data_IF_067249733443
#
_entry.id   IF_067249733443
#
_cell.length_a   1.000
_cell.length_b   1.000
_cell.length_c   1.000
_cell.angle_alpha   90.00
_cell.angle_beta   90.00
_cell.angle_gamma   90.00
#
_symmetry.space_group_name_H-M   'P 1'
#
loop_
_entity.id
_entity.type
_entity.pdbx_description
1 polymer ?
#
# COMPACT_ATOMS: atom_id res chain seq x y z
N UNK A 1 10.59 14.48 20.24
CA UNK A 1 9.97 14.25 19.38
C UNK A 1 9.41 15.32 18.74
N UNK A 2 9.71 15.61 17.58
CA UNK A 2 9.62 17.39 17.22
C UNK A 2 7.79 16.91 16.52
N UNK A 3 7.46 16.06 15.85
CA UNK A 3 6.51 16.05 15.32
C UNK A 3 4.76 15.89 16.65
N UNK A 4 4.03 16.51 17.09
CA UNK A 4 3.07 16.68 17.86
C UNK A 4 1.73 16.24 17.54
N UNK A 5 1.42 16.53 15.76
CA UNK A 5 0.13 16.22 15.12
C UNK A 5 -0.64 15.04 15.52
N UNK A 6 -1.77 15.34 15.99
CA UNK A 6 -2.93 14.42 16.06
C UNK A 6 -3.13 13.51 14.81
N UNK A 7 -3.90 12.07 14.89
CA UNK A 7 -4.29 11.56 14.01
C UNK A 7 -4.96 12.70 12.50
N UNK A 8 -5.53 13.26 12.91
CA UNK A 8 -6.69 13.92 12.04
C UNK A 8 -5.81 14.92 11.54
N UNK A 9 -4.99 15.46 12.39
CA UNK A 9 -3.65 16.94 11.73
C UNK A 9 -3.08 15.98 11.12
N UNK A 10 -2.71 15.32 10.88
CA UNK A 10 -1.88 13.81 10.41
C UNK A 10 -2.45 13.35 8.75
N UNK A 11 -3.44 12.78 9.18
CA UNK A 11 -4.48 12.81 8.10
C UNK A 11 -4.44 14.08 6.54
N UNK A 12 -5.04 14.93 7.42
CA UNK A 12 -5.10 16.03 6.78
C UNK A 12 -3.59 16.37 6.13
N UNK A 13 -2.51 16.69 6.53
CA UNK A 13 -1.44 16.52 6.13
C UNK A 13 -0.71 15.74 4.93
N UNK A 14 -1.50 14.49 4.75
CA UNK A 14 -1.25 13.63 4.09
C UNK A 14 -2.56 13.95 2.72
N UNK A 15 -3.39 14.19 3.03
CA UNK A 15 -4.30 14.69 2.03
C UNK A 15 -3.58 15.99 1.03
N UNK A 16 -3.29 17.02 1.99
CA UNK A 16 -2.11 17.87 1.92
C UNK A 16 -1.15 17.56 0.45
N UNK A 17 -0.29 16.51 0.64
CA UNK A 17 0.41 15.66 0.25
C UNK A 17 0.03 14.69 -0.86
N UNK A 18 -1.04 14.27 -1.36
CA UNK A 18 -1.23 13.39 -2.04
C UNK A 18 -0.62 13.60 -3.41
N UNK A 19 -0.34 14.73 -3.94
CA UNK A 19 -0.03 14.81 -5.57
C UNK A 19 2.11 15.28 -5.03
N UNK A 20 2.51 15.06 -4.06
CA UNK A 20 3.46 15.49 -3.87
C UNK A 20 4.60 13.91 -4.14
N UNK A 21 5.51 14.44 -4.44
CA UNK A 21 6.52 12.85 -4.86
C UNK A 21 6.99 12.27 -3.57
N UNK A 22 6.66 11.04 -3.64
CA UNK A 22 7.10 9.89 -2.05
C UNK A 22 8.43 10.82 -1.48
N UNK A 23 7.92 10.09 -0.27
CA UNK A 23 9.17 10.67 0.18
C UNK A 23 10.70 9.75 0.11
N UNK A 24 12.01 10.03 0.39
CA UNK A 24 13.22 9.25 0.08
C UNK A 24 13.07 8.40 1.11
N UNK A 25 13.15 6.98 0.43
CA UNK A 25 13.22 5.85 1.00
C UNK A 25 14.01 5.02 2.19
N UNK A 26 15.05 6.36 2.41
CA UNK A 26 15.74 6.46 3.99
C UNK A 26 15.13 7.30 4.86
N UNK A 27 14.20 8.05 4.25
CA UNK A 27 13.33 8.87 5.59
C UNK A 27 12.48 8.43 6.57
N UNK A 28 12.72 7.65 7.79
CA UNK A 28 11.29 7.05 8.23
C UNK A 28 10.39 7.54 8.79
N UNK A 29 9.26 7.33 8.26
CA UNK A 29 7.49 8.14 8.54
C UNK A 29 7.74 7.64 9.43
N UNK A 30 7.29 8.46 10.58
CA UNK A 30 7.14 8.82 11.82
C UNK A 30 5.88 8.99 11.62
N UNK A 31 4.80 9.40 10.81
CA UNK A 31 3.09 9.55 10.93
C UNK A 31 2.47 8.86 11.11
N UNK A 32 1.18 9.46 11.36
CA UNK A 32 -0.12 8.15 11.83
C UNK A 32 -0.23 7.07 10.83
N UNK A 33 -0.59 7.56 9.57
CA UNK A 33 -0.42 6.75 8.67
C UNK A 33 0.65 6.70 7.70
N UNK A 34 0.59 5.52 6.95
CA UNK A 34 1.54 5.38 6.04
C UNK A 34 1.20 6.60 4.98
N UNK A 35 1.73 7.27 4.33
CA UNK A 35 1.04 8.39 3.38
C UNK A 35 1.48 8.40 1.65
N UNK A 36 -0.02 7.73 1.38
CA UNK A 36 -0.20 7.23 0.30
C UNK A 36 0.32 8.67 -0.79
N UNK A 37 0.85 8.24 -2.01
CA UNK A 37 0.95 9.18 -3.20
C UNK A 37 0.44 8.76 -4.25
N UNK A 38 -0.39 9.44 -5.17
CA UNK A 38 -1.20 9.39 -6.11
C UNK A 38 -0.23 8.84 -7.25
N UNK A 39 -0.16 7.87 -8.39
CA UNK A 39 0.75 8.02 -9.36
C UNK A 39 0.87 9.23 -10.35
N UNK A 40 1.63 9.31 -10.70
CA UNK A 40 2.20 10.30 -11.95
C UNK A 40 1.31 10.31 -13.31
N UNK A 41 0.80 9.61 -13.26
CA UNK A 41 -0.41 9.39 -14.25
C UNK A 41 -1.87 9.42 -13.85
N UNK A 42 -2.18 9.48 -12.41
CA UNK A 42 -3.45 9.89 -11.84
C UNK A 42 -4.14 11.15 -12.35
N UNK A 43 -5.27 11.47 -12.89
CA UNK A 43 -5.69 12.78 -13.40
C UNK A 43 -5.69 13.88 -12.04
N UNK A 44 -5.91 15.26 -12.34
CA UNK A 44 -6.46 16.18 -11.43
C UNK A 44 -7.57 15.79 -10.82
N UNK A 45 -8.26 15.24 -11.30
CA UNK A 45 -9.85 15.12 -10.87
C UNK A 45 -9.79 13.93 -9.56
N UNK A 46 -8.74 12.70 -10.24
CA UNK A 46 -8.38 11.94 -9.64
C UNK A 46 -7.91 12.13 -8.14
N UNK A 47 -7.00 12.99 -8.32
CA UNK A 47 -5.93 13.70 -7.49
C UNK A 47 -6.89 14.37 -6.48
N UNK A 48 -8.10 15.15 -6.87
CA UNK A 48 -8.90 15.62 -5.85
C UNK A 48 -9.65 14.82 -5.09
N UNK A 49 -10.49 14.10 -5.93
CA UNK A 49 -11.30 13.20 -5.22
C UNK A 49 -10.58 12.29 -4.19
N UNK A 50 -9.45 11.27 -4.35
CA UNK A 50 -9.21 11.11 -3.32
C UNK A 50 -7.99 11.73 -2.17
N UNK A 51 -7.79 13.26 -2.58
CA UNK A 51 -7.86 14.47 -1.45
C UNK A 51 -9.11 14.52 -0.31
N UNK A 52 -10.11 14.77 -1.47
CA UNK A 52 -11.85 15.01 -0.56
C UNK A 52 -11.61 13.87 0.43
N UNK A 53 -11.86 12.20 0.35
CA UNK A 53 -12.30 11.58 0.61
C UNK A 53 -11.01 11.26 2.22
N UNK A 54 -10.03 11.27 1.50
CA UNK A 54 -8.58 11.83 3.06
C UNK A 54 -8.98 12.76 3.89
N UNK A 55 -9.44 14.27 3.72
CA UNK A 55 -9.76 15.29 4.47
C UNK A 55 -11.60 15.09 4.65
N UNK A 56 -12.48 13.82 4.41
CA UNK A 56 -13.88 13.76 4.64
C UNK A 56 -13.12 12.27 5.90
N UNK A 57 -12.17 11.57 5.80
CA UNK A 57 -11.88 10.42 6.96
C UNK A 57 -11.23 10.89 7.43
N UNK A 58 -10.44 12.48 7.77
CA UNK A 58 -9.59 13.14 9.00
C UNK A 58 -10.72 13.49 9.29
N UNK A 59 -12.12 14.16 9.16
CA UNK A 59 -13.35 14.77 10.24
C UNK A 59 -14.12 13.75 10.59
N UNK A 60 -14.48 12.84 10.10
CA UNK A 60 -15.62 12.06 10.14
C UNK A 60 -15.07 10.67 10.53
N UNK A 61 -13.57 10.36 10.46
CA UNK A 61 -13.78 8.66 10.47
C UNK A 61 -13.04 8.21 12.17
N UNK A 62 -13.09 6.98 11.83
CA UNK A 62 -13.00 6.79 13.56
C UNK A 62 -11.41 7.63 13.69
N UNK A 63 -11.33 7.52 15.16
CA UNK A 63 -9.61 8.12 15.48
C UNK A 63 -8.87 6.82 15.29
N UNK A 64 -7.51 6.68 15.77
CA UNK A 64 -6.74 6.11 16.10
C UNK A 64 -6.72 4.99 16.57
N UNK A 65 -6.34 3.46 16.06
CA UNK A 65 -6.82 2.69 16.68
C UNK A 65 -6.07 2.36 18.40
N UNK A 66 -4.62 3.50 18.43
CA UNK A 66 -4.53 3.69 19.91
C UNK A 66 -4.21 4.67 19.84
N UNK A 67 -4.28 5.60 21.13
CA UNK A 67 -3.73 7.16 21.47
C UNK A 67 -2.18 7.07 21.64
N UNK A 68 -1.55 6.13 21.60
CA UNK A 68 -0.21 5.98 21.33
C UNK A 68 0.02 5.92 19.93
N UNK A 69 1.10 6.30 18.70
CA UNK A 69 1.24 6.32 17.79
C UNK A 69 1.92 4.89 17.49
N UNK A 70 2.92 4.47 17.90
CA UNK A 70 3.59 3.61 17.56
C UNK A 70 2.63 2.31 17.82
N UNK A 71 1.93 2.39 19.24
CA UNK A 71 0.70 0.92 18.79
C UNK A 71 0.02 0.96 17.91
N UNK A 72 -0.38 2.32 17.44
CA UNK A 72 -1.74 2.38 16.55
C UNK A 72 -1.08 2.18 14.93
N UNK A 73 0.50 2.49 14.80
CA UNK A 73 1.25 1.66 13.20
C UNK A 73 0.99 0.45 13.76
N UNK A 74 1.92 -0.24 15.00
CA UNK A 74 1.48 -2.01 14.59
C UNK A 74 0.67 -2.71 14.60
N UNK A 75 -0.70 -2.00 14.94
CA UNK A 75 -2.59 -2.76 15.10
C UNK A 75 -2.63 -2.10 13.46
N UNK A 76 -2.72 -1.28 12.76
CA UNK A 76 -2.89 -0.93 11.48
C UNK A 76 -2.08 -1.69 10.59
N UNK A 77 -0.98 -1.85 11.34
CA UNK A 77 -0.22 -2.92 9.98
C UNK A 77 -0.80 -4.57 10.43
N UNK A 78 -1.25 -4.80 11.31
CA UNK A 78 -1.78 -6.34 11.55
C UNK A 78 -3.05 -6.46 11.27
N UNK A 79 -3.78 -5.03 11.18
CA UNK A 79 -5.27 -5.50 10.55
C UNK A 79 -5.15 -5.58 8.76
N UNK A 80 -4.01 -4.76 8.39
CA UNK A 80 -3.96 -4.87 6.97
C UNK A 80 -3.44 -6.13 6.53
N UNK A 81 -2.46 -7.31 7.11
CA UNK A 81 -1.77 -8.19 7.35
C UNK A 81 -2.57 -9.53 7.15
N UNK A 82 -3.35 -8.93 8.57
CA UNK A 82 -4.69 -9.71 8.69
C UNK A 82 -5.80 -10.01 7.36
N UNK A 83 -5.60 -8.44 7.13
CA UNK A 83 -6.95 -8.51 5.46
C UNK A 83 -6.15 -9.26 4.72
N UNK A 84 -4.81 -9.44 4.67
CA UNK A 84 -4.48 -9.82 3.12
C UNK A 84 -4.19 -11.01 3.14
N UNK A 85 -4.25 -11.93 4.19
CA UNK A 85 -4.03 -13.50 4.30
C UNK A 85 -5.21 -13.74 4.07
N UNK A 86 -6.61 -13.42 4.33
CA UNK A 86 -7.47 -13.17 4.21
C UNK A 86 -7.67 -13.43 2.91
N UNK A 87 -7.71 -12.57 2.28
CA UNK A 87 -8.08 -12.12 0.89
C UNK A 87 -7.45 -13.18 0.09
N UNK A 88 -5.94 -13.51 0.26
CA UNK A 88 -5.12 -14.57 -0.37
C UNK A 88 -6.07 -15.94 -0.35
N UNK A 89 -6.65 -16.24 0.88
CA UNK A 89 -7.15 -17.57 1.33
C UNK A 89 -8.18 -17.64 0.26
N UNK A 90 -9.43 -16.47 0.21
CA UNK A 90 -10.26 -16.53 -0.37
C UNK A 90 -10.13 -17.05 -1.96
N UNK A 91 -8.67 -16.26 -3.25
CA UNK A 91 -8.51 -16.51 -4.35
C UNK A 91 -8.10 -17.97 -4.42
N UNK A 92 -7.36 -18.73 -3.18
CA UNK A 92 -6.50 -19.84 -2.86
C UNK A 92 -8.08 -20.93 -2.74
N UNK A 93 -9.31 -20.72 -2.55
CA UNK A 93 -10.09 -21.65 -1.64
C UNK A 93 -10.14 -22.90 -2.87
N UNK A 94 -10.26 -22.48 -3.92
CA UNK A 94 -10.76 -24.03 -4.73
C UNK A 94 -9.23 -24.95 -5.38
N UNK A 95 -8.09 -24.20 -4.75
CA UNK A 95 -7.02 -25.10 -5.44
C UNK A 95 -6.51 -25.52 -4.17
N UNK A 96 -6.57 -25.86 -3.11
CA UNK A 96 -6.74 -26.73 -1.86
C UNK A 96 -4.98 -26.20 -1.15
N UNK A 97 -4.62 -25.06 -1.21
CA UNK A 97 -3.92 -24.17 -0.62
C UNK A 97 -4.31 -23.30 0.47
N UNK A 98 -3.95 -23.68 1.66
CA UNK A 98 -4.15 -22.21 2.62
C UNK A 98 -2.71 -21.31 3.04
N UNK A 99 -2.61 -20.38 2.59
CA UNK A 99 -2.08 -19.22 3.61
C UNK A 99 -1.84 -19.25 4.88
N UNK A 100 -1.08 -19.42 5.63
CA UNK A 100 -1.03 -19.34 7.40
C UNK A 100 0.28 -18.62 7.52
N UNK A 101 -0.65 -17.50 8.39
CA UNK A 101 0.50 -16.81 9.24
C UNK A 101 0.95 -17.16 10.67
N UNK A 102 1.52 -17.42 11.30
CA UNK A 102 1.39 -18.10 12.94
C UNK A 102 2.14 -16.53 13.52
N UNK A 103 2.93 -15.79 12.89
CA UNK A 103 3.12 -14.68 13.46
C UNK A 103 1.83 -13.60 13.68
N UNK A 104 0.59 -13.92 13.07
CA UNK A 104 -1.04 -12.70 13.15
C UNK A 104 -1.44 -13.59 14.29
N UNK A 105 -0.48 -14.98 14.92
CA UNK A 105 -1.59 -15.72 15.92
C UNK A 105 -2.11 -14.77 17.29
N UNK A 106 -2.74 -14.23 17.49
CA UNK A 106 -3.58 -13.68 18.78
C UNK A 106 -2.29 -13.41 20.05
N UNK A 107 -1.67 -14.55 20.29
CA UNK A 107 -0.85 -15.09 21.40
C UNK A 107 0.38 -14.47 21.21
N UNK A 108 0.81 -15.02 19.88
CA UNK A 108 2.20 -14.24 19.68
C UNK A 108 2.04 -12.49 19.65
N UNK A 109 1.10 -12.10 19.03
CA UNK A 109 0.42 -10.63 18.82
C UNK A 109 1.09 -10.19 20.28
N UNK A 110 -0.29 -10.65 21.07
CA UNK A 110 -0.40 -10.16 22.44
C UNK A 110 1.19 -10.14 23.55
N UNK A 111 2.26 -11.29 23.29
CA UNK A 111 3.37 -11.12 23.59
C UNK A 111 4.14 -10.07 23.07
N UNK A 112 3.82 -9.84 21.98
CA UNK A 112 4.40 -8.95 21.48
C UNK A 112 4.60 -7.51 21.60
N UNK A 113 3.29 -7.14 21.72
CA UNK A 113 2.48 -5.76 22.07
C UNK A 113 3.25 -5.81 23.55
N UNK A 114 2.72 -6.94 24.14
CA UNK A 114 3.31 -6.77 26.04
C UNK A 114 4.97 -6.07 26.12
N UNK A 115 5.74 -6.50 25.27
CA UNK A 115 7.09 -6.34 25.44
C UNK A 115 7.77 -4.53 25.12
N UNK A 116 8.50 -3.49 25.83
CA UNK A 116 8.55 -2.57 25.56
C UNK A 116 9.22 -2.25 24.10
N UNK A 117 8.97 -1.31 23.41
CA UNK A 117 8.88 -1.01 21.96
C UNK A 117 10.47 -0.70 22.34
N UNK A 118 11.36 -0.27 22.89
CA UNK A 118 13.26 -0.59 23.33
C UNK A 118 13.58 -1.62 23.01
N UNK A 119 13.02 -2.63 23.15
CA UNK A 119 13.19 -4.30 23.17
C UNK A 119 13.18 -4.64 21.90
N UNK A 120 11.52 -4.10 21.05
CA UNK A 120 11.39 -4.46 19.77
C UNK A 120 12.19 -4.16 18.61
N UNK A 121 12.97 -2.86 18.81
CA UNK A 121 12.74 -1.36 17.55
C UNK A 121 14.45 -1.20 18.65
N UNK A 122 15.28 -2.05 19.00
CA UNK A 122 16.89 -1.92 19.23
C UNK A 122 17.72 -1.41 18.25
N UNK A 123 17.94 -0.06 18.19
CA UNK A 123 18.97 0.36 17.26
C UNK A 123 20.04 -0.41 16.63
N UNK A 124 20.09 -0.69 15.27
CA UNK A 124 20.97 -1.26 14.86
C UNK A 124 20.48 -2.20 14.24
N UNK A 125 20.19 -3.43 15.06
CA UNK A 125 19.43 -5.17 15.40
C UNK A 125 18.06 -5.06 14.70
N UNK A 126 18.32 -5.84 13.55
CA UNK A 126 17.25 -6.26 12.85
C UNK A 126 16.70 -7.26 13.25
N UNK A 127 15.42 -7.12 14.00
CA UNK A 127 14.22 -7.66 14.78
C UNK A 127 14.60 -8.64 16.02
N UNK A 128 15.28 -7.64 17.28
CA UNK A 128 16.59 -7.83 18.20
C UNK A 128 15.48 -9.09 19.19
N UNK A 129 13.80 -8.97 19.12
CA UNK A 129 13.33 -9.70 19.61
C UNK A 129 13.23 -10.79 19.83
N UNK A 130 12.72 -11.00 18.07
CA UNK A 130 12.49 -12.62 17.07
C UNK A 130 13.95 -13.20 17.75
N UNK A 131 15.02 -12.40 16.84
CA UNK A 131 16.58 -13.01 17.05
C UNK A 131 16.61 -13.65 18.38
N UNK A 132 16.21 -13.01 19.67
CA UNK A 132 16.42 -13.14 20.74
C UNK A 132 15.25 -14.71 21.06
N UNK A 133 14.15 -14.63 21.15
CA UNK A 133 12.80 -15.50 20.98
C UNK A 133 13.66 -17.14 20.42
N UNK A 134 14.33 -16.41 19.06
CA UNK A 134 14.65 -17.98 17.87
C UNK A 134 15.63 -18.64 18.55
N UNK A 135 16.79 -18.29 19.35
CA UNK A 135 18.19 -18.47 19.79
C UNK A 135 17.74 -19.73 20.43
N UNK A 136 18.68 -21.09 19.50
CA UNK A 136 18.64 -22.32 19.88
C UNK A 136 17.88 -23.09 19.65
N UNK A 137 16.78 -22.55 18.58
CA UNK A 137 15.63 -23.10 18.03
C UNK A 137 16.02 -22.90 15.82
N UNK A 138 17.18 -22.61 15.97
CA UNK A 138 17.66 -21.85 14.39
C UNK A 138 19.06 -22.19 14.80
N UNK A 139 19.67 -22.46 13.67
CA UNK A 139 21.25 -22.42 13.26
C UNK A 139 21.45 -20.78 13.44
N UNK A 140 22.75 -20.37 14.31
CA UNK A 140 23.12 -19.41 14.96
C UNK A 140 23.55 -18.08 13.26
N UNK A 141 24.27 -18.97 12.60
CA UNK A 141 24.45 -17.90 10.61
C UNK A 141 22.89 -17.17 10.32
N UNK A 142 22.11 -17.89 10.52
CA UNK A 142 20.51 -17.53 10.37
C UNK A 142 20.23 -16.10 10.96
N UNK A 143 20.66 -16.63 12.31
CA UNK A 143 20.12 -14.78 13.03
C UNK A 143 21.34 -13.73 13.02
N UNK A 144 22.45 -14.47 12.67
CA UNK A 144 23.54 -13.75 12.37
C UNK A 144 23.33 -12.76 11.22
N UNK A 145 22.39 -13.20 10.13
CA UNK A 145 22.76 -12.94 8.63
C UNK A 145 22.22 -10.92 9.05
N UNK A 146 22.46 -10.16 7.72
CA UNK A 146 22.52 -9.00 7.95
C UNK A 146 22.19 -8.20 6.56
N UNK A 147 21.73 -9.06 5.94
CA UNK A 147 20.69 -9.02 4.80
C UNK A 147 19.78 -9.04 4.51
N UNK A 148 18.57 -8.58 3.68
CA UNK A 148 16.90 -9.10 3.64
C UNK A 148 17.09 -9.87 2.73
N UNK A 149 16.52 -11.22 2.35
CA UNK A 149 16.42 -11.59 0.73
C UNK A 149 15.60 -10.84 -0.36
N UNK A 150 15.89 -10.06 -0.91
CA UNK A 150 15.64 -9.52 -2.09
C UNK A 150 15.14 -10.42 -3.15
N UNK A 151 13.65 -9.83 -3.30
CA UNK A 151 12.11 -10.87 -4.32
C UNK A 151 11.81 -10.22 -4.85
N UNK A 152 12.21 -8.73 -5.56
CA UNK A 152 12.10 -7.96 -6.27
C UNK A 152 11.86 -8.77 -7.95
N UNK A 153 12.84 -9.04 -7.79
CA UNK A 153 13.54 -10.26 -9.36
C UNK A 153 12.13 -10.77 -9.82
N UNK A 154 11.16 -11.25 -9.10
CA UNK A 154 9.67 -11.94 -9.51
C UNK A 154 9.27 -10.73 -9.89
N UNK A 155 8.86 -9.76 -8.89
CA UNK A 155 7.72 -9.09 -9.36
C UNK A 155 8.27 -7.96 -10.65
N UNK A 156 9.65 -7.84 -10.98
CA UNK A 156 10.19 -7.53 -12.64
C UNK A 156 9.93 -8.45 -13.63
N UNK A 157 10.11 -9.65 -13.24
CA UNK A 157 9.93 -10.99 -14.66
C UNK A 157 8.51 -10.77 -14.43
N UNK A 158 7.60 -10.31 -13.94
CA UNK A 158 6.06 -10.56 -13.58
C UNK A 158 5.64 -9.88 -14.67
N UNK A 159 6.25 -8.22 -14.56
CA UNK A 159 5.96 -7.12 -15.38
C UNK A 159 6.43 -7.21 -16.79
N UNK A 160 7.48 -8.10 -16.80
CA UNK A 160 8.05 -8.61 -18.22
C UNK A 160 7.41 -9.42 -19.16
N UNK A 161 7.16 -10.53 -18.34
CA UNK A 161 6.44 -11.36 -19.11
C UNK A 161 4.91 -10.81 -19.34
N UNK A 162 4.38 -10.16 -18.82
CA UNK A 162 2.99 -9.48 -18.60
C UNK A 162 2.78 -8.05 -19.78
N UNK A 163 3.69 -7.53 -19.95
CA UNK A 163 4.39 -6.36 -20.54
C UNK A 163 2.90 -6.23 -21.39
N UNK A 164 3.29 -7.09 -22.51
CA UNK A 164 2.53 -6.72 -23.94
C UNK A 164 0.64 -6.55 -22.95
N UNK A 165 0.86 -7.23 -22.21
CA UNK A 165 -1.70 -7.28 -22.02
C UNK A 165 -1.55 -6.24 -21.14
N UNK A 166 -0.65 -5.70 -20.01
CA UNK A 166 -0.62 -4.26 -19.50
C UNK A 166 -0.64 -3.15 -20.40
N UNK A 167 -0.30 -3.34 -21.77
CA UNK A 167 -0.10 -2.23 -22.75
C UNK A 167 -1.70 -2.41 -23.27
N UNK A 168 -1.76 -3.45 -23.33
CA UNK A 168 -3.32 -3.69 -24.26
C UNK A 168 -4.74 -2.72 -23.04
N UNK A 169 -4.70 -3.18 -21.66
CA UNK A 169 -5.26 -2.14 -21.21
C UNK A 169 -5.16 -0.99 -21.00
N UNK A 170 -3.87 -0.48 -21.71
CA UNK A 170 -3.64 1.25 -21.53
C UNK A 170 -4.64 1.71 -22.96
N UNK A 171 -4.81 0.81 -23.96
CA UNK A 171 -5.43 1.50 -25.12
C UNK A 171 -6.99 1.49 -24.99
N UNK A 172 -7.66 0.77 -24.39
CA UNK A 172 -9.20 0.70 -23.69
C UNK A 172 -9.24 1.18 -22.12
N UNK A 173 -8.28 1.97 -21.70
CA UNK A 173 -9.09 1.86 -20.59
C UNK A 173 -9.86 2.08 -19.92
N UNK A 174 -10.90 1.53 -18.82
CA UNK A 174 -12.16 2.26 -18.27
C UNK A 174 -11.51 3.12 -17.13
N UNK A 175 -10.46 2.95 -16.03
CA UNK A 175 -9.82 4.45 -15.70
C UNK A 175 -9.64 5.78 -16.52
N UNK A 176 -9.52 5.38 -17.86
CA UNK A 176 -9.10 6.63 -18.75
C UNK A 176 -10.42 6.82 -18.97
N UNK A 177 -11.23 5.91 -19.67
CA UNK A 177 -12.58 6.51 -19.56
C UNK A 177 -13.63 7.12 -18.56
N UNK A 178 -13.19 6.99 -17.49
CA UNK A 178 -14.07 7.94 -15.94
C UNK A 178 -12.90 8.62 -15.91
N UNK A 179 -11.96 9.27 -16.44
CA UNK A 179 -11.48 10.21 -16.24
C UNK A 179 -10.36 9.95 -15.12
N UNK A 180 -9.72 9.20 -14.35
CA UNK A 180 -8.99 9.07 -13.41
C UNK A 180 -7.78 8.39 -13.38
N UNK A 181 -7.36 8.39 -15.07
CA UNK A 181 -5.38 8.16 -15.40
C UNK A 181 -5.52 8.81 -16.65
N UNK A 182 -4.76 9.24 -16.95
CA UNK A 182 -4.26 9.64 -18.32
C UNK A 182 -2.99 8.20 -18.76
N UNK A 183 -3.88 8.09 -20.04
CA UNK A 183 -3.29 6.59 -20.15
C UNK A 183 -1.83 6.45 -20.82
N UNK A 184 -1.42 7.72 -21.89
CA UNK A 184 -0.56 8.00 -22.18
C UNK A 184 0.66 7.79 -21.28
N UNK A 185 0.45 8.59 -19.76
CA UNK A 185 1.25 8.79 -18.92
C UNK A 185 1.65 7.41 -18.39
N UNK A 186 0.39 6.64 -17.95
CA UNK A 186 0.36 5.16 -17.68
C UNK A 186 1.78 4.17 -18.45
N UNK A 187 1.03 4.30 -19.56
CA UNK A 187 2.12 3.37 -20.81
C UNK A 187 3.18 3.67 -21.05
N UNK A 188 3.55 4.96 -20.88
CA UNK A 188 4.99 4.96 -20.70
C UNK A 188 6.13 4.89 -18.88
N UNK A 189 4.66 4.78 -17.82
CA UNK A 189 5.71 3.58 -16.42
C UNK A 189 5.89 2.46 -16.69
N UNK A 190 5.02 1.93 -17.58
CA UNK A 190 4.53 0.44 -17.75
C UNK A 190 6.18 -0.06 -18.92
N UNK A 191 6.55 0.82 -20.15
CA UNK A 191 7.54 0.73 -20.80
C UNK A 191 9.17 0.75 -20.21
N UNK A 192 9.17 1.86 -19.25
CA UNK A 192 10.16 2.09 -18.38
C UNK A 192 9.83 2.24 -16.94
N UNK A 193 9.66 1.23 -16.08
CA UNK A 193 9.54 0.93 -14.89
C UNK A 193 11.13 1.34 -14.42
N UNK A 194 10.47 2.10 -13.10
CA UNK A 194 11.75 2.57 -12.22
C UNK A 194 12.55 1.37 -11.72
N UNK A 195 13.73 1.39 -11.46
CA UNK A 195 14.67 0.09 -10.59
C UNK A 195 14.29 -0.58 -9.73
N UNK A 196 13.61 0.21 -8.79
CA UNK A 196 13.48 -0.38 -7.31
C UNK A 196 12.19 -1.08 -7.33
N UNK A 197 12.01 -1.60 -6.69
CA UNK A 197 10.52 -2.03 -6.68
C UNK A 197 9.36 -1.66 -6.25
N UNK A 198 9.36 -0.62 -5.41
CA UNK A 198 8.38 0.40 -5.07
C UNK A 198 8.13 1.07 -6.29
N UNK A 199 8.47 0.97 -7.15
CA UNK A 199 7.86 1.68 -8.97
C UNK A 199 6.83 1.14 -9.19
N UNK A 200 6.56 -0.52 -9.21
CA UNK A 200 5.89 -1.16 -9.24
C UNK A 200 4.55 -1.32 -9.28
N UNK A 201 4.43 -1.33 -7.55
CA UNK A 201 3.43 -0.83 -7.00
C UNK A 201 2.64 0.36 -7.47
N UNK A 202 2.24 1.37 -7.93
CA UNK A 202 1.31 1.98 -8.27
C UNK A 202 0.77 1.37 -9.70
N UNK A 203 1.73 0.86 -10.89
CA UNK A 203 1.73 -0.02 -11.75
C UNK A 203 0.36 -1.07 -11.46
N UNK A 204 1.03 -1.97 -10.43
CA UNK A 204 0.32 -3.04 -9.88
C UNK A 204 -1.06 -3.00 -9.82
N UNK A 205 -1.34 -1.60 -8.84
CA UNK A 205 -2.62 -1.19 -8.14
C UNK A 205 -3.57 -0.82 -8.96
N UNK A 206 -2.71 0.02 -10.24
CA UNK A 206 -3.79 0.66 -11.43
C UNK A 206 -4.16 -0.72 -12.28
N UNK A 207 -3.53 -1.81 -12.58
CA UNK A 207 -4.06 -2.88 -12.95
C UNK A 207 -4.95 -3.73 -12.29
N UNK A 208 -4.79 -3.53 -11.22
CA UNK A 208 -5.67 -4.10 -10.27
C UNK A 208 -7.16 -3.64 -10.82
N UNK A 209 -7.12 -1.94 -9.99
CA UNK A 209 -8.50 -1.38 -10.23
C UNK A 209 -8.98 -1.12 -11.65
N UNK A 210 -8.08 -1.41 -12.87
CA UNK A 210 -8.94 -1.56 -14.08
C UNK A 210 -9.21 -3.43 -14.30
N UNK A 211 -8.59 -4.33 -13.44
CA UNK A 211 -9.27 -5.32 -13.56
C UNK A 211 -10.57 -5.80 -12.96
N UNK A 212 -10.98 -4.88 -11.92
CA UNK A 212 -11.75 -4.65 -10.83
C UNK A 212 -13.07 -4.23 -11.74
N UNK A 213 -12.66 -3.08 -12.20
CA UNK A 213 -13.85 -2.35 -13.28
C UNK A 213 -14.48 -3.18 -14.19
N UNK A 214 -13.35 -4.15 -14.94
CA UNK A 214 -13.54 -4.84 -16.12
C UNK A 214 -14.97 -6.20 -15.42
N UNK A 215 -14.29 -6.58 -14.16
CA UNK A 215 -15.45 -7.51 -13.60
C UNK A 215 -16.87 -6.88 -12.98
N UNK A 216 -17.14 -5.65 -13.05
CA UNK A 216 -18.38 -5.17 -12.81
C UNK A 216 -18.68 -3.69 -13.78
N UNK A 217 -19.04 -4.58 -14.86
CA UNK A 217 -19.46 -3.37 -16.25
C UNK A 217 -20.57 -2.33 -16.18
N UNK A 218 -21.62 -2.96 -14.98
CA UNK A 218 -22.75 -2.02 -14.72
C UNK A 218 -23.14 -1.03 -14.15
N UNK A 219 -22.25 -0.28 -13.52
CA UNK A 219 -22.22 0.73 -12.87
C UNK A 219 -21.68 2.19 -12.67
N UNK A 220 -21.69 2.29 -14.26
CA UNK A 220 -21.83 3.78 -14.55
C UNK A 220 -23.28 4.53 -15.72
N UNK A 221 -24.12 5.15 -14.99
CA UNK A 221 -24.54 5.78 -15.60
C UNK A 221 -23.64 6.78 -16.97
N UNK A 222 -23.70 7.36 -18.14
CA UNK A 222 -23.47 8.47 -18.55
C UNK A 222 -22.83 9.96 -17.94
N UNK A 223 -22.11 9.95 -18.60
CA UNK A 223 -21.34 11.38 -17.95
C UNK A 223 -22.60 12.59 -18.55
N UNK A 224 -23.67 13.56 -17.65
CA UNK A 224 -23.94 14.70 -18.47
C UNK A 224 -23.42 15.38 -19.57
N UNK A 225 -24.39 15.52 -20.28
CA UNK A 225 -24.35 15.85 -21.61
C UNK A 225 -23.30 17.53 -21.64
N UNK A 226 -22.45 18.36 -20.93
CA UNK A 226 -21.57 19.03 -21.37
C UNK A 226 -22.42 20.13 -21.96
N UNK A 227 -23.86 21.09 -21.99
CA UNK A 227 -24.33 21.75 -22.07
C UNK A 227 -23.58 23.05 -23.05
N UNK A 228 -23.35 23.20 -24.06
CA UNK A 228 -22.42 24.09 -25.04
C UNK A 228 -23.67 25.08 -24.83
N UNK A 229 -23.27 26.21 -24.42
CA UNK A 229 -24.44 27.51 -24.37
C UNK A 229 -24.38 27.85 -26.06
N UNK A 230 -25.44 27.72 -26.77
CA UNK A 230 -25.94 28.16 -27.75
C UNK A 230 -26.15 29.63 -27.59
N UNK A 231 -25.36 30.64 -28.49
CA UNK A 231 -25.46 31.58 -28.27
C UNK A 231 -26.29 32.44 -29.32
#
# INVERSE_FOLDING_TARGET
LLDRSTFTQNLGRVAARIDAPPPPVDEPDFGWVFAPRMPAWATPDAVAAVRALLTDAATEGPGPLDADRARHQALASLVFEGTTVRQVNTALGDTGITWDAPFLDDRVVEAALATRIDQRLLGGRFKPLLTSAARGLVPADILGRRDKGEFSAEAFRGLARNRARILELCEDSQLARLGLIDPAAFRSAVLNPGPMSHHLQPIDTTVACESWLRTHPETYPPPPARNTPTG
#
